data_IF_765504792518
#
_entry.id   IF_765504792518
#
_cell.length_a   1.000
_cell.length_b   1.000
_cell.length_c   1.000
_cell.angle_alpha   90.00
_cell.angle_beta   90.00
_cell.angle_gamma   90.00
#
_symmetry.space_group_name_H-M   'P 1'
#
loop_
_entity.id
_entity.type
_entity.pdbx_description
1 polymer ?
#
# COMPACT_ATOMS: atom_id res chain seq x y z
N UNK A 1 -6.51 -3.63 80.12
CA UNK A 1 -6.81 -3.49 78.99
C UNK A 1 -5.60 -4.00 78.14
N UNK A 2 -5.82 -4.73 77.22
CA UNK A 2 -4.99 -5.25 76.30
C UNK A 2 -5.24 -4.00 75.17
N UNK A 3 -3.43 -3.86 74.48
CA UNK A 3 -3.69 -2.16 73.41
C UNK A 3 -4.51 -2.82 72.21
N UNK A 4 -5.68 -2.22 71.69
CA UNK A 4 -6.43 -2.36 70.18
C UNK A 4 -5.17 -1.58 69.31
N UNK A 5 -5.60 -2.03 68.48
CA UNK A 5 -4.95 -1.81 66.80
C UNK A 5 -5.96 -1.64 65.74
N UNK A 6 -5.62 -0.50 65.09
CA UNK A 6 -6.44 -0.10 63.79
C UNK A 6 -6.77 -1.34 62.99
N UNK A 7 -7.43 -1.17 62.13
CA UNK A 7 -8.37 -1.99 61.40
C UNK A 7 -7.22 -2.53 60.17
N UNK A 8 -6.77 -1.67 59.39
CA UNK A 8 -6.04 -1.08 58.33
C UNK A 8 -4.31 -1.44 58.37
N UNK A 9 -3.87 -0.42 59.21
CA UNK A 9 -2.86 -0.28 59.31
C UNK A 9 -1.60 -1.24 60.91
N UNK A 10 -2.79 -1.62 61.14
CA UNK A 10 -2.71 -2.49 62.44
C UNK A 10 -1.71 -1.30 63.48
N UNK A 11 -1.90 0.14 63.75
CA UNK A 11 -1.16 0.90 64.14
C UNK A 11 -1.72 0.62 65.57
N UNK A 12 -1.06 0.63 66.90
CA UNK A 12 -1.73 0.83 68.26
C UNK A 12 -2.39 1.67 68.40
N UNK A 13 -3.31 1.68 69.55
CA UNK A 13 -4.61 2.56 69.95
C UNK A 13 -4.41 2.50 71.53
N UNK A 14 -3.36 2.98 72.09
CA UNK A 14 -3.40 3.41 73.94
C UNK A 14 -4.34 3.49 74.28
N UNK A 15 -4.98 2.92 75.27
CA UNK A 15 -6.12 3.42 75.92
C UNK A 15 -5.19 4.25 77.07
N UNK A 16 -5.93 5.12 77.50
CA UNK A 16 -5.77 6.21 78.74
C UNK A 16 -5.33 5.23 80.13
N UNK A 17 -3.98 5.61 80.78
CA UNK A 17 -3.33 4.95 81.70
C UNK A 17 -2.64 3.35 81.78
N UNK A 18 -2.95 3.09 80.26
CA UNK A 18 -2.17 1.63 79.92
C UNK A 18 -1.13 1.21 79.55
N UNK A 19 -0.14 2.39 79.20
CA UNK A 19 1.34 2.13 78.96
C UNK A 19 1.90 3.04 80.08
N UNK A 20 1.38 3.28 81.25
CA UNK A 20 1.95 4.18 82.13
C UNK A 20 4.02 3.96 82.14
N UNK A 21 4.84 4.81 81.90
CA UNK A 21 5.91 4.72 81.85
C UNK A 21 6.62 4.21 80.35
N UNK A 22 6.01 3.27 79.37
CA UNK A 22 6.60 3.07 78.38
C UNK A 22 5.40 3.51 76.91
N UNK A 23 4.66 4.83 77.41
CA UNK A 23 3.84 5.47 76.66
C UNK A 23 4.81 5.54 75.55
N UNK A 24 5.62 6.64 75.31
CA UNK A 24 6.48 7.06 74.54
C UNK A 24 7.02 5.79 73.82
N UNK A 25 7.95 4.93 73.66
CA UNK A 25 8.11 3.68 73.44
C UNK A 25 6.54 3.08 72.40
N UNK A 26 6.12 2.97 72.78
CA UNK A 26 4.73 2.80 72.16
C UNK A 26 4.45 3.51 71.41
N UNK A 27 4.39 4.72 71.49
CA UNK A 27 3.81 5.77 70.20
C UNK A 27 5.15 5.69 68.86
N UNK A 28 6.34 5.67 69.61
CA UNK A 28 7.64 5.66 68.64
C UNK A 28 7.97 4.38 67.60
N UNK A 29 7.33 3.20 68.25
CA UNK A 29 8.29 2.03 67.74
C UNK A 29 6.44 1.38 66.95
N UNK A 30 5.20 1.46 67.92
CA UNK A 30 4.10 1.17 67.48
C UNK A 30 2.71 1.69 66.49
N UNK A 31 2.92 3.16 66.38
CA UNK A 31 2.36 4.36 65.61
C UNK A 31 3.55 5.25 64.83
N UNK A 32 4.45 5.49 65.00
CA UNK A 32 5.45 6.33 64.30
C UNK A 32 6.25 5.47 63.29
N UNK A 33 6.65 4.76 63.93
CA UNK A 33 7.69 3.67 62.83
C UNK A 33 6.77 3.05 62.38
N UNK A 34 5.63 2.58 62.30
CA UNK A 34 4.93 2.06 61.36
C UNK A 34 3.80 2.99 60.50
N UNK A 35 3.85 4.36 60.96
CA UNK A 35 3.53 5.09 59.61
C UNK A 35 4.42 5.47 58.90
N UNK A 36 5.68 5.73 59.05
CA UNK A 36 6.74 5.73 58.14
C UNK A 36 6.97 4.35 57.33
N UNK A 37 6.78 3.30 57.69
CA UNK A 37 7.12 1.91 56.91
C UNK A 37 5.92 1.70 56.06
N UNK A 38 4.81 2.20 56.33
CA UNK A 38 3.60 2.31 55.66
C UNK A 38 3.54 3.05 54.45
N UNK A 39 4.23 4.07 54.76
CA UNK A 39 4.44 5.96 53.62
C UNK A 39 5.68 5.60 52.58
N UNK A 40 6.65 4.99 53.26
CA UNK A 40 8.17 4.98 52.46
C UNK A 40 8.68 3.73 52.49
N UNK A 41 8.16 2.66 53.48
CA UNK A 41 8.66 1.22 53.78
C UNK A 41 8.88 0.96 52.36
N UNK A 42 10.14 -0.06 52.35
CA UNK A 42 10.04 -1.05 51.68
C UNK A 42 10.77 -2.26 52.22
N UNK A 43 9.89 -3.39 51.79
CA UNK A 43 10.04 -4.81 51.63
C UNK A 43 10.31 -5.67 50.87
N UNK A 44 11.78 -6.64 50.99
CA UNK A 44 11.96 -7.72 50.13
C UNK A 44 11.24 -8.94 50.39
N UNK A 45 10.51 -9.45 49.32
CA UNK A 45 9.45 -10.77 49.34
C UNK A 45 10.52 -12.01 48.55
N UNK A 46 11.16 -12.84 48.64
CA UNK A 46 11.76 -13.63 48.67
C UNK A 46 12.16 -14.97 49.07
N UNK A 47 10.72 -15.21 49.37
CA UNK A 47 10.45 -16.91 50.28
C UNK A 47 9.31 -17.05 49.59
N UNK A 48 9.09 -18.51 48.31
CA UNK A 48 8.28 -18.74 48.17
C UNK A 48 7.98 -20.55 48.49
N UNK A 49 6.67 -20.44 48.22
CA UNK A 49 6.33 -21.87 48.57
C UNK A 49 5.01 -22.24 47.40
N UNK A 50 5.38 -23.48 47.14
CA UNK A 50 4.80 -23.97 45.58
C UNK A 50 3.83 -22.48 44.73
N UNK A 51 4.86 -22.04 44.56
CA UNK A 51 5.22 -20.25 43.52
C UNK A 51 3.78 -19.34 44.13
N UNK A 52 3.77 -19.24 45.32
CA UNK A 52 2.93 -18.80 46.35
C UNK A 52 3.61 -17.57 47.53
N UNK A 53 3.21 -16.57 48.22
CA UNK A 53 3.81 -15.70 49.03
C UNK A 53 2.75 -15.34 49.80
N UNK A 54 2.48 -14.77 50.90
CA UNK A 54 1.40 -14.21 51.50
C UNK A 54 2.10 -13.42 52.72
N UNK A 55 2.19 -12.23 52.62
CA UNK A 55 2.32 -10.95 53.10
C UNK A 55 1.90 -10.80 54.54
N UNK A 56 3.20 -10.78 55.36
CA UNK A 56 2.95 -11.20 56.82
C UNK A 56 2.32 -9.95 57.04
N UNK A 57 1.38 -9.68 58.33
CA UNK A 57 0.39 -9.23 59.03
C UNK A 57 0.76 -9.04 60.61
N UNK A 58 1.36 -8.00 60.96
CA UNK A 58 1.58 -7.59 62.90
C UNK A 58 0.51 -6.51 63.15
N UNK A 59 0.76 -6.79 64.33
CA UNK A 59 -0.24 -5.73 65.34
C UNK A 59 0.94 -4.84 66.17
N UNK A 60 0.96 -3.75 65.74
CA UNK A 60 1.82 -2.93 66.68
C UNK A 60 3.73 -3.03 66.47
N UNK A 61 3.74 -3.69 65.06
CA UNK A 61 5.47 -4.54 64.82
C UNK A 61 5.32 -4.16 63.23
N UNK A 62 6.64 -4.31 62.90
CA UNK A 62 6.73 -4.14 61.42
C UNK A 62 5.85 -5.39 60.81
N UNK A 63 6.22 -5.50 59.57
CA UNK A 63 5.16 -6.41 58.86
C UNK A 63 5.20 -5.92 57.44
N UNK A 64 5.69 -6.92 56.56
CA UNK A 64 5.22 -6.92 54.79
C UNK A 64 4.20 -6.27 54.18
N UNK A 65 2.83 -6.21 54.41
CA UNK A 65 1.79 -6.06 54.00
C UNK A 65 1.76 -4.31 54.48
N UNK A 66 2.41 -4.38 55.25
CA UNK A 66 2.06 -2.99 55.64
C UNK A 66 3.45 -1.81 54.53
N UNK A 67 4.33 -2.12 54.09
CA UNK A 67 5.25 -1.86 53.28
C UNK A 67 4.70 -0.83 52.22
N UNK A 68 5.03 0.17 51.35
CA UNK A 68 4.32 0.89 50.36
C UNK A 68 4.80 0.22 49.26
N UNK A 69 6.38 0.33 49.35
CA UNK A 69 7.33 -0.77 47.94
C UNK A 69 7.24 -2.20 48.30
N UNK A 70 7.36 -3.45 47.70
CA UNK A 70 7.37 -4.40 47.43
C UNK A 70 8.30 -5.06 46.58
N UNK A 71 9.36 -5.28 46.66
CA UNK A 71 10.49 -5.75 46.10
C UNK A 71 10.48 -7.36 45.97
N UNK A 72 9.59 -7.92 45.02
CA UNK A 72 10.00 -9.82 44.84
C UNK A 72 11.35 -10.03 44.17
N UNK A 73 11.63 -10.90 44.99
CA UNK A 73 12.65 -11.68 44.25
C UNK A 73 13.21 -13.22 44.38
N UNK A 74 13.94 -14.13 43.76
CA UNK A 74 13.19 -15.32 43.88
C UNK A 74 15.26 -15.56 44.04
N UNK A 75 15.80 -15.26 45.14
CA UNK A 75 17.58 -15.78 45.43
C UNK A 75 17.62 -17.17 45.00
N UNK A 76 16.60 -17.96 45.53
CA UNK A 76 16.57 -19.25 46.18
C UNK A 76 16.34 -19.96 45.06
N UNK A 77 15.61 -19.96 43.68
CA UNK A 77 15.06 -20.49 42.98
C UNK A 77 13.82 -21.23 43.26
N UNK A 78 13.20 -20.83 44.10
CA UNK A 78 11.73 -21.79 44.11
C UNK A 78 10.97 -21.64 43.37
N UNK A 79 10.51 -20.21 42.36
CA UNK A 79 9.44 -20.70 41.34
C UNK A 79 10.02 -21.19 40.38
N UNK A 80 8.76 -22.35 40.28
CA UNK A 80 9.21 -23.15 39.13
C UNK A 80 8.28 -22.49 37.74
N UNK A 81 7.24 -21.80 37.90
CA UNK A 81 6.36 -20.99 37.29
C UNK A 81 5.66 -19.93 37.59
N UNK A 82 4.70 -19.14 37.13
CA UNK A 82 4.26 -18.19 37.39
C UNK A 82 3.65 -18.33 39.01
N UNK A 83 3.78 -17.32 39.33
CA UNK A 83 3.73 -16.85 40.74
C UNK A 83 2.03 -15.79 41.73
N UNK A 84 1.97 -16.52 42.91
CA UNK A 84 1.24 -15.50 43.75
C UNK A 84 1.57 -14.76 44.90
N UNK A 85 1.33 -13.48 44.93
CA UNK A 85 1.53 -12.87 46.32
C UNK A 85 0.44 -12.32 46.64
N UNK A 86 0.05 -13.29 47.90
CA UNK A 86 -1.52 -12.84 48.31
C UNK A 86 -1.11 -11.61 49.92
N UNK A 87 -2.19 -10.47 49.50
CA UNK A 87 -1.80 -9.28 50.38
C UNK A 87 -3.11 -9.67 51.24
N UNK A 88 -3.22 -8.85 52.35
CA UNK A 88 -4.32 -9.02 53.49
C UNK A 88 -5.83 -8.06 52.03
N UNK A 89 -7.23 -8.69 52.73
CA UNK A 89 -8.00 -8.05 52.24
C UNK A 89 -8.11 -6.64 52.71
N UNK A 90 -7.63 -5.24 52.75
CA UNK A 90 -7.72 -4.08 53.47
C UNK A 90 -7.48 -2.81 52.35
N UNK A 91 -7.74 -2.13 52.13
CA UNK A 91 -7.31 -0.57 51.21
C UNK A 91 -6.06 -0.58 51.40
N UNK A 92 -5.49 -0.54 50.64
CA UNK A 92 -4.02 -0.25 50.43
C UNK A 92 -3.09 -0.51 49.27
N UNK A 93 -2.61 0.65 48.67
CA UNK A 93 -1.68 1.20 47.70
C UNK A 93 -0.17 0.46 47.71
N UNK A 94 0.31 -0.48 46.96
CA UNK A 94 1.49 -0.97 46.42
C UNK A 94 2.13 -0.82 45.15
N UNK A 95 3.21 -0.71 45.72
CA UNK A 95 4.38 -0.54 44.29
C UNK A 95 5.25 -1.91 44.80
N UNK A 96 4.90 -2.52 43.04
CA UNK A 96 5.56 -4.24 43.43
C UNK A 96 6.32 -3.79 41.99
N UNK A 97 7.81 -4.21 42.62
CA UNK A 97 8.29 -4.66 41.68
C UNK A 97 8.88 -5.58 41.54
N UNK A 98 8.90 -6.54 40.43
CA UNK A 98 8.99 -7.80 40.44
C UNK A 98 10.01 -8.33 39.92
N UNK A 99 11.20 -8.74 40.33
CA UNK A 99 12.75 -9.07 39.74
C UNK A 99 12.66 -10.62 39.99
N UNK A 100 11.53 -11.73 39.80
CA UNK A 100 12.06 -13.27 40.34
C UNK A 100 12.35 -14.07 39.18
N UNK A 101 11.88 -13.93 38.15
CA UNK A 101 12.51 -14.54 36.74
C UNK A 101 11.05 -14.69 36.34
N UNK A 102 9.64 -14.54 37.12
CA UNK A 102 8.58 -15.27 36.80
C UNK A 102 7.51 -13.83 36.44
N UNK A 103 6.43 -14.23 36.12
CA UNK A 103 5.13 -13.43 36.39
C UNK A 103 4.86 -13.62 37.32
N UNK A 104 4.43 -12.75 38.56
CA UNK A 104 3.48 -12.78 39.75
C UNK A 104 2.56 -11.96 39.66
N UNK A 105 0.95 -12.75 40.04
CA UNK A 105 -0.05 -11.73 40.28
C UNK A 105 0.03 -11.81 41.45
N UNK A 106 -0.67 -10.62 42.29
CA UNK A 106 -0.71 -9.71 43.07
C UNK A 106 -2.39 -9.62 43.57
N UNK A 107 -2.56 -10.33 44.62
CA UNK A 107 -4.51 -10.64 44.96
C UNK A 107 -4.43 -10.47 46.27
N UNK A 108 -5.56 -10.48 46.52
CA UNK A 108 -6.43 -11.33 47.89
C UNK A 108 -6.52 -12.70 48.29
N UNK A 109 -6.66 -13.17 49.27
CA UNK A 109 -6.89 -14.88 49.43
C UNK A 109 -7.89 -15.13 48.44
N UNK A 110 -9.43 -14.73 48.22
CA UNK A 110 -10.37 -14.62 47.45
C UNK A 110 -10.77 -13.62 46.23
N UNK A 111 -10.07 -12.55 46.67
CA UNK A 111 -10.30 -11.70 45.33
C UNK A 111 -9.78 -11.84 44.27
N UNK A 112 -10.05 -11.03 42.77
CA UNK A 112 -8.61 -11.00 41.83
C UNK A 112 -7.86 -9.94 41.49
N UNK A 113 -6.51 -10.52 40.49
CA UNK A 113 -5.44 -9.36 41.07
C UNK A 113 -5.14 -8.93 39.62
N UNK A 114 -3.60 -8.54 39.44
CA UNK A 114 -2.93 -7.92 38.68
C UNK A 114 -1.76 -8.75 38.36
N UNK A 115 -1.63 -9.27 37.71
CA UNK A 115 -0.31 -9.29 37.04
C UNK A 115 0.82 -8.70 36.84
N UNK A 116 1.91 -8.91 37.50
CA UNK A 116 3.22 -8.11 37.56
C UNK A 116 4.22 -9.06 36.86
N UNK A 117 4.12 -8.47 35.14
CA UNK A 117 5.47 -9.47 34.62
C UNK A 117 6.96 -9.24 35.09
N UNK A 118 7.66 -10.27 35.25
CA UNK A 118 8.84 -10.13 35.00
C UNK A 118 10.35 -8.79 34.68
N UNK A 119 10.97 -8.06 35.49
CA UNK A 119 11.35 -6.71 35.30
C UNK A 119 10.77 -5.94 35.26
N UNK A 120 9.26 -5.71 35.79
CA UNK A 120 8.55 -4.82 35.71
C UNK A 120 8.28 -3.92 37.15
N UNK A 121 7.67 -2.80 37.17
CA UNK A 121 7.20 -2.07 38.10
C UNK A 121 5.46 -1.94 38.00
N UNK A 122 4.50 -2.65 38.91
CA UNK A 122 3.60 -2.25 38.59
C UNK A 122 2.79 -1.24 40.09
N UNK A 123 1.69 -0.53 39.60
CA UNK A 123 1.35 0.10 40.88
C UNK A 123 -0.09 -0.13 41.01
N UNK A 124 -0.59 -1.02 41.91
CA UNK A 124 -2.15 -1.42 42.38
C UNK A 124 -2.05 -1.06 43.47
N UNK A 125 -3.46 -1.27 43.75
CA UNK A 125 -4.13 -1.10 45.22
C UNK A 125 -5.50 -2.03 45.12
N UNK A 126 -5.31 -2.35 46.71
CA UNK A 126 -6.35 -2.98 47.96
C UNK A 126 -6.89 -2.59 47.92
N UNK A 127 -8.99 -2.63 47.22
CA UNK A 127 -9.83 -1.70 47.89
C UNK A 127 -10.79 -2.58 48.67
N UNK A 128 -10.08 -3.65 49.37
CA UNK A 128 -10.71 -4.76 50.16
C UNK A 128 -11.38 -5.78 50.11
N UNK A 129 -10.77 -6.43 48.79
CA UNK A 129 -11.63 -7.80 48.06
C UNK A 129 -10.71 -7.65 47.11
N UNK A 130 -10.39 -7.25 46.42
CA UNK A 130 -9.84 -7.49 45.00
C UNK A 130 -8.14 -6.24 44.99
N UNK A 131 -7.24 -6.93 43.80
CA UNK A 131 -6.60 -6.07 43.76
C UNK A 131 -6.14 -5.88 42.35
N UNK A 132 -6.66 -4.37 42.16
CA UNK A 132 -6.72 -3.83 40.33
C UNK A 132 -5.31 -2.49 40.18
N UNK A 133 -5.83 -2.23 39.06
CA UNK A 133 -4.48 -0.86 38.41
C UNK A 133 -5.33 0.00 39.28
N UNK A 134 -3.83 0.66 39.79
CA UNK A 134 -4.03 2.26 40.72
C UNK A 134 -3.96 3.07 39.65
N UNK A 135 -3.71 2.98 38.54
CA UNK A 135 -3.81 3.71 37.35
C UNK A 135 -4.37 3.37 35.82
N UNK A 136 -5.66 3.88 35.89
CA UNK A 136 -6.22 3.06 34.66
C UNK A 136 -6.50 4.27 33.76
N UNK A 137 -6.52 5.41 33.96
CA UNK A 137 -6.58 6.97 33.11
C UNK A 137 -5.72 7.63 33.65
N UNK A 138 -5.14 8.84 32.69
CA UNK A 138 -4.52 9.66 32.17
C UNK A 138 -5.42 10.59 32.60
N UNK A 139 -5.63 11.76 33.02
CA UNK A 139 -6.55 13.19 32.61
C UNK A 139 -6.08 13.90 32.07
N UNK A 140 -4.35 13.93 32.22
CA UNK A 140 -4.18 15.06 31.62
C UNK A 140 -2.83 14.77 30.40
N UNK A 141 -1.93 15.46 30.30
CA UNK A 141 -0.79 14.63 29.25
C UNK A 141 -0.02 13.72 29.76
N UNK A 142 0.18 12.85 28.98
CA UNK A 142 1.04 11.52 29.05
C UNK A 142 2.73 11.94 28.25
N UNK A 143 3.57 12.26 29.03
CA UNK A 143 4.90 12.04 28.27
C UNK A 143 5.84 11.08 28.43
N UNK A 144 5.96 10.50 27.41
CA UNK A 144 7.20 9.41 27.79
C UNK A 144 8.28 9.65 26.94
N UNK A 145 9.60 10.08 28.03
CA UNK A 145 10.60 10.42 27.67
C UNK A 145 11.35 9.12 26.88
N UNK A 146 11.42 8.34 26.85
CA UNK A 146 11.72 7.15 26.36
C UNK A 146 10.66 6.52 25.07
N UNK A 147 10.91 5.04 25.05
CA UNK A 147 9.86 4.24 24.27
C UNK A 147 9.09 3.72 24.56
N UNK A 148 7.67 4.28 24.33
CA UNK A 148 6.34 3.57 24.59
C UNK A 148 5.99 2.02 23.91
N UNK A 149 5.70 1.07 24.51
CA UNK A 149 5.37 -0.39 24.12
C UNK A 149 3.68 0.15 24.35
N UNK A 150 2.89 -0.55 23.43
CA UNK A 150 1.33 -1.05 23.72
C UNK A 150 1.19 -2.29 23.08
N UNK A 151 1.01 -2.99 23.84
CA UNK A 151 0.65 -4.50 23.92
C UNK A 151 -0.90 -4.74 23.15
N UNK A 152 -1.71 -3.77 22.85
CA UNK A 152 -3.16 -4.01 22.40
C UNK A 152 -3.53 -3.05 21.11
N UNK A 153 -4.63 -2.67 21.07
CA UNK A 153 -4.71 -1.74 20.59
C UNK A 153 -4.32 -0.38 20.73
N UNK A 154 -3.93 0.94 20.14
CA UNK A 154 -3.62 2.01 19.86
C UNK A 154 -5.21 2.94 19.45
N UNK A 155 -6.21 3.83 20.04
CA UNK A 155 -6.58 4.48 19.70
C UNK A 155 -6.81 5.77 19.65
N UNK A 156 -6.66 6.50 18.55
CA UNK A 156 -6.53 7.93 18.56
C UNK A 156 -7.91 8.72 18.16
N UNK A 157 -8.37 9.64 19.02
CA UNK A 157 -9.43 10.34 18.64
C UNK A 157 -9.40 11.30 17.75
N UNK A 158 -8.01 12.24 17.92
CA UNK A 158 -7.71 13.53 17.56
C UNK A 158 -6.66 13.34 16.34
N UNK A 159 -5.73 14.46 15.95
CA UNK A 159 -4.68 14.42 14.96
C UNK A 159 -3.55 13.63 15.62
N UNK A 160 -2.70 12.75 14.83
CA UNK A 160 -1.75 12.01 15.14
C UNK A 160 -0.47 12.77 14.54
N UNK A 161 0.52 12.89 15.17
CA UNK A 161 1.98 14.03 14.71
C UNK A 161 3.01 12.97 14.95
N UNK A 162 3.84 12.31 13.86
CA UNK A 162 4.89 11.73 13.94
C UNK A 162 5.83 12.98 13.52
N UNK A 163 6.99 13.18 13.94
CA UNK A 163 7.98 13.89 14.06
C UNK A 163 8.95 13.54 14.03
N UNK A 164 9.76 12.67 12.38
CA UNK A 164 11.05 12.50 12.28
C UNK A 164 11.20 11.34 12.44
N UNK A 165 12.11 10.58 11.73
CA UNK A 165 12.27 9.40 11.91
C UNK A 165 11.42 9.04 10.70
N UNK A 166 11.27 7.00 10.81
CA UNK A 166 10.84 6.19 9.75
C UNK A 166 9.57 5.69 10.44
N UNK A 167 8.32 5.80 9.57
CA UNK A 167 7.19 5.42 10.06
C UNK A 167 7.30 3.80 9.75
N UNK A 168 7.39 2.90 10.69
CA UNK A 168 6.90 1.27 10.16
C UNK A 168 5.48 0.92 10.00
N UNK A 169 4.88 0.74 9.37
CA UNK A 169 3.67 0.11 9.45
C UNK A 169 2.87 -1.36 9.02
N UNK A 170 3.17 -2.52 9.80
CA UNK A 170 3.21 -3.76 9.75
C UNK A 170 4.73 -4.12 10.08
N UNK A 171 4.40 -5.35 10.09
CA UNK A 171 5.68 -6.65 9.93
C UNK A 171 5.31 -7.90 9.22
N UNK A 172 4.71 -7.83 8.28
CA UNK A 172 4.47 -9.04 7.82
C UNK A 172 3.35 -8.72 6.62
N UNK A 173 3.37 -9.41 5.78
CA UNK A 173 3.12 -9.63 3.72
C UNK A 173 0.88 -9.29 4.33
N UNK A 174 0.71 -10.10 5.66
CA UNK A 174 -0.66 -9.81 5.68
C UNK A 174 -1.17 -8.88 6.21
N UNK A 175 -0.27 -7.70 6.65
CA UNK A 175 -1.00 -6.88 7.22
C UNK A 175 -1.26 -5.76 6.31
N UNK A 176 -2.49 -4.57 6.66
CA UNK A 176 -3.53 -3.84 5.75
C UNK A 176 -2.85 -2.69 6.31
N UNK A 177 -2.69 -1.57 5.32
CA UNK A 177 -2.77 -0.18 5.65
C UNK A 177 -4.58 0.48 4.93
N UNK A 178 -4.63 0.81 5.51
CA UNK A 178 -6.32 1.11 5.10
C UNK A 178 -6.67 2.96 5.59
N UNK A 179 -6.65 4.09 4.66
CA UNK A 179 -6.84 4.78 4.20
C UNK A 179 -8.11 5.14 4.50
N UNK A 180 -8.76 5.31 5.62
CA UNK A 180 -10.15 6.27 5.26
C UNK A 180 -10.43 7.71 4.77
N UNK A 181 -9.57 8.06 4.56
CA UNK A 181 -9.53 9.83 4.53
C UNK A 181 -9.31 9.68 3.04
N UNK A 182 -8.66 10.92 2.42
CA UNK A 182 -7.60 10.95 1.24
C UNK A 182 -6.52 11.56 1.30
N UNK A 183 -5.36 11.20 0.86
CA UNK A 183 -3.94 11.23 1.05
C UNK A 183 -3.73 12.93 0.32
N UNK A 184 -3.58 14.08 1.07
CA UNK A 184 -3.34 15.30 0.88
C UNK A 184 -2.09 15.61 0.68
N UNK A 185 -0.90 14.78 0.05
CA UNK A 185 0.64 15.31 -0.42
C UNK A 185 0.86 13.92 -1.42
N UNK A 186 1.96 14.50 -1.93
CA UNK A 186 2.69 13.85 -3.09
C UNK A 186 3.17 12.43 -2.88
N UNK A 187 2.78 11.23 -3.03
CA UNK A 187 3.28 10.22 -2.72
C UNK A 187 4.64 9.68 -3.74
N UNK A 188 6.04 9.82 -2.57
CA UNK A 188 6.93 9.76 -3.71
C UNK A 188 7.98 9.02 -2.89
N UNK A 189 8.65 7.76 -3.63
CA UNK A 189 9.23 6.76 -3.37
C UNK A 189 11.04 7.51 -2.52
N UNK A 190 11.25 6.77 -2.07
CA UNK A 190 12.90 7.15 -1.25
C UNK A 190 13.71 7.14 -2.09
N UNK A 191 13.83 6.29 -2.90
CA UNK A 191 15.14 6.18 -3.95
C UNK A 191 14.27 5.98 -5.20
N UNK A 192 14.73 6.64 -6.14
CA UNK A 192 14.55 6.51 -7.94
C UNK A 192 14.92 4.96 -8.58
N UNK A 193 13.97 4.65 -9.18
CA UNK A 193 13.96 2.91 -9.92
C UNK A 193 14.09 2.37 -8.78
N UNK A 194 13.24 2.22 -7.50
CA UNK A 194 13.56 1.20 -6.67
C UNK A 194 12.43 0.29 -6.28
N UNK A 195 11.32 0.98 -6.32
CA UNK A 195 9.73 0.57 -5.88
C UNK A 195 9.16 0.61 -6.54
N UNK A 196 8.37 -0.50 -6.68
CA UNK A 196 7.03 -0.55 -7.54
C UNK A 196 5.76 -0.26 -6.73
N UNK A 197 4.67 0.65 -8.01
CA UNK A 197 3.32 0.59 -7.48
C UNK A 197 2.53 -0.65 -7.76
N UNK A 198 2.60 -1.73 -7.05
CA UNK A 198 1.66 -2.71 -6.84
C UNK A 198 2.72 -3.81 -7.06
N UNK A 199 2.52 -5.50 -8.05
CA UNK A 199 3.49 -6.24 -7.88
C UNK A 199 2.34 -7.28 -8.98
N UNK A 200 3.20 -8.13 -9.42
CA UNK A 200 2.75 -9.19 -10.47
C UNK A 200 1.85 -10.26 -9.80
N UNK A 201 1.51 -10.01 -8.70
CA UNK A 201 0.13 -10.87 -8.04
C UNK A 201 -0.54 -10.02 -6.64
N UNK A 202 -0.44 -8.80 -6.83
CA UNK A 202 -1.14 -7.84 -5.80
C UNK A 202 -1.57 -6.45 -6.87
N UNK A 203 -2.06 -6.09 -7.60
CA UNK A 203 -2.23 -5.03 -8.58
C UNK A 203 -3.40 -3.84 -8.31
N UNK A 204 -3.20 -2.92 -8.26
CA UNK A 204 -4.23 -1.34 -8.67
C UNK A 204 -5.35 -2.04 -9.86
N UNK A 205 -6.42 -1.78 -8.99
CA UNK A 205 -7.83 -2.17 -9.81
C UNK A 205 -8.04 -1.20 -11.38
N UNK A 206 -7.56 0.14 -10.67
CA UNK A 206 -8.14 1.48 -11.64
C UNK A 206 -7.14 2.56 -11.25
N UNK A 207 -6.39 3.20 -11.97
CA UNK A 207 -5.97 4.49 -12.10
C UNK A 207 -6.19 5.63 -12.55
N UNK A 208 -6.55 6.60 -11.63
CA UNK A 208 -7.39 7.40 -11.97
C UNK A 208 -6.35 9.01 -12.18
N UNK A 209 -5.89 9.50 -13.04
CA UNK A 209 -5.15 10.71 -13.57
C UNK A 209 -5.98 11.93 -14.46
N UNK A 210 -6.07 12.94 -13.12
CA UNK A 210 -6.89 14.59 -14.33
C UNK A 210 -5.39 15.25 -14.65
N UNK A 211 -4.18 14.97 -14.76
CA UNK A 211 -2.90 15.41 -15.51
C UNK A 211 -2.48 14.82 -16.25
N UNK A 212 -1.30 14.83 -16.46
CA UNK A 212 -0.86 13.89 -17.32
C UNK A 212 0.21 13.09 -16.78
N UNK A 213 0.13 11.69 -17.50
CA UNK A 213 0.78 10.51 -16.87
C UNK A 213 2.13 10.48 -17.61
N UNK A 214 3.44 10.84 -16.63
CA UNK A 214 4.59 11.03 -17.55
C UNK A 214 5.49 9.37 -17.54
N UNK A 215 5.30 8.82 -18.26
CA UNK A 215 6.10 7.62 -18.37
C UNK A 215 7.76 7.73 -19.03
N UNK A 216 8.59 7.81 -18.17
CA UNK A 216 9.92 8.00 -19.00
C UNK A 216 10.63 6.91 -19.53
N UNK A 217 10.37 5.76 -19.62
CA UNK A 217 10.64 4.37 -20.13
C UNK A 217 10.00 3.25 -19.92
N UNK A 218 9.39 2.74 -20.81
CA UNK A 218 9.04 1.46 -20.96
C UNK A 218 9.75 0.15 -21.28
N UNK A 219 10.28 -0.21 -19.76
CA UNK A 219 11.21 -1.56 -20.14
C UNK A 219 10.63 -2.81 -21.31
N UNK A 220 9.55 -2.67 -20.76
CA UNK A 220 8.24 -3.52 -22.10
C UNK A 220 7.62 -2.88 -22.40
N UNK A 221 6.40 -3.62 -23.10
CA UNK A 221 5.13 -3.25 -24.06
C UNK A 221 4.41 -2.58 -23.18
N UNK A 222 3.13 -1.97 -23.88
CA UNK A 222 2.42 -1.33 -23.09
C UNK A 222 1.65 -2.33 -23.62
N UNK A 223 1.24 -3.54 -23.14
CA UNK A 223 0.21 -4.46 -23.30
C UNK A 223 -0.92 -4.06 -22.78
N UNK A 224 -2.20 -3.48 -24.02
CA UNK A 224 -3.63 -3.80 -24.46
C UNK A 224 -4.32 -5.12 -24.15
N UNK A 225 -4.99 -5.69 -23.26
CA UNK A 225 -5.49 -6.58 -23.61
C UNK A 225 -6.68 -6.85 -24.97
N UNK A 226 -6.91 -8.69 -24.57
CA UNK A 226 -7.83 -8.63 -25.85
C UNK A 226 -9.02 -7.70 -25.74
N UNK A 227 -9.61 -7.39 -26.56
CA UNK A 227 -10.87 -6.73 -26.76
C UNK A 227 -10.81 -4.88 -26.02
N UNK A 228 -9.55 -4.96 -26.00
CA UNK A 228 -8.92 -3.63 -25.65
C UNK A 228 -8.50 -2.80 -26.41
N UNK A 229 -9.02 -1.56 -26.03
CA UNK A 229 -8.11 -0.30 -26.92
C UNK A 229 -7.74 0.68 -26.23
N UNK A 230 -6.54 1.72 -26.89
CA UNK A 230 -6.13 3.29 -26.38
C UNK A 230 -7.06 3.78 -27.70
N UNK A 231 -7.68 4.53 -26.80
CA UNK A 231 -8.58 5.64 -26.87
C UNK A 231 -8.43 7.12 -26.55
N UNK A 232 -8.50 7.79 -27.95
CA UNK A 232 -8.26 9.09 -27.92
C UNK A 232 -9.90 10.18 -27.65
N UNK A 233 -9.60 10.85 -26.88
CA UNK A 233 -11.37 11.75 -26.80
C UNK A 233 -12.32 10.99 -26.74
N UNK A 234 -12.90 10.09 -27.53
CA UNK A 234 -14.02 9.82 -27.34
C UNK A 234 -14.09 7.88 -27.96
N UNK A 235 -14.92 7.30 -28.26
CA UNK A 235 -15.38 5.98 -27.98
C UNK A 235 -14.85 5.31 -29.86
N UNK A 236 -15.04 6.15 -30.85
CA UNK A 236 -15.03 6.26 -32.10
C UNK A 236 -13.25 6.76 -32.63
N UNK A 237 -12.46 6.87 -31.63
CA UNK A 237 -11.13 7.33 -31.94
C UNK A 237 -10.01 6.98 -31.19
N UNK A 238 -9.57 5.53 -31.82
CA UNK A 238 -8.81 4.19 -30.83
C UNK A 238 -7.81 4.10 -32.06
N UNK A 239 -6.73 3.25 -31.21
CA UNK A 239 -5.91 1.70 -31.61
C UNK A 239 -6.64 0.83 -30.79
N UNK A 240 -6.55 -0.20 -31.67
CA UNK A 240 -7.08 -1.30 -31.15
C UNK A 240 -6.64 -2.79 -32.07
N UNK A 241 -6.93 -3.82 -31.34
CA UNK A 241 -6.71 -5.22 -31.98
C UNK A 241 -8.08 -5.81 -31.71
N UNK A 242 -8.97 -5.95 -32.77
CA UNK A 242 -10.28 -6.79 -33.08
C UNK A 242 -10.07 -8.49 -33.00
N UNK A 243 -8.80 -8.64 -33.34
CA UNK A 243 -8.35 -10.08 -33.93
C UNK A 243 -6.96 -10.40 -33.86
N UNK A 244 -6.68 -11.58 -33.92
CA UNK A 244 -5.51 -12.27 -33.79
C UNK A 244 -4.99 -11.54 -35.17
N UNK A 245 -3.56 -10.75 -35.09
CA UNK A 245 -2.71 -10.35 -36.51
C UNK A 245 -3.03 -8.91 -37.05
N UNK A 246 -4.25 -8.44 -36.45
CA UNK A 246 -5.03 -7.22 -36.85
C UNK A 246 -4.76 -6.39 -35.54
N UNK A 247 -4.25 -4.60 -36.70
CA UNK A 247 -4.32 -3.48 -36.26
C UNK A 247 -5.20 -3.07 -36.54
N UNK A 248 -6.07 -2.62 -35.78
CA UNK A 248 -7.83 -1.46 -36.02
C UNK A 248 -6.87 -0.27 -35.45
N UNK A 249 -7.12 0.69 -36.38
CA UNK A 249 -6.81 2.13 -36.55
C UNK A 249 -8.32 3.09 -36.92
N UNK A 250 -9.20 3.15 -35.91
CA UNK A 250 -10.39 3.68 -36.10
C UNK A 250 -10.50 5.30 -35.61
N UNK A 251 -10.70 5.92 -36.58
CA UNK A 251 -11.72 7.89 -36.87
C UNK A 251 -13.09 7.94 -37.33
N UNK A 252 -14.10 8.24 -36.97
CA UNK A 252 -15.19 8.37 -37.44
C UNK A 252 -15.00 9.94 -38.18
N UNK A 253 -14.01 10.25 -38.66
CA UNK A 253 -13.69 11.45 -39.41
C UNK A 253 -12.18 10.52 -40.55
N UNK A 254 -11.39 11.70 -40.51
CA UNK A 254 -9.92 10.87 -41.62
C UNK A 254 -8.55 10.41 -40.75
N UNK A 255 -8.32 9.72 -41.25
CA UNK A 255 -7.03 9.35 -40.63
C UNK A 255 -6.08 10.12 -41.30
N UNK A 256 -5.12 10.78 -40.66
CA UNK A 256 -4.20 11.64 -41.35
C UNK A 256 -2.92 11.47 -40.93
N UNK A 257 -2.27 10.60 -42.18
CA UNK A 257 -0.82 9.87 -42.28
C UNK A 257 0.30 10.55 -42.61
N UNK A 258 1.27 11.75 -42.02
CA UNK A 258 2.09 12.52 -41.97
C UNK A 258 3.09 11.91 -41.57
N UNK A 259 4.18 11.98 -42.59
CA UNK A 259 5.42 11.22 -42.98
C UNK A 259 6.35 12.46 -43.48
N UNK A 260 7.72 12.45 -42.85
CA UNK A 260 8.81 13.30 -43.34
C UNK A 260 9.58 12.95 -44.49
N UNK A 261 9.02 12.05 -44.89
CA UNK A 261 9.62 10.55 -46.11
C UNK A 261 8.64 9.65 -46.33
N UNK A 262 9.15 8.50 -46.78
CA UNK A 262 7.39 7.66 -47.06
C UNK A 262 6.86 6.46 -45.83
N UNK A 263 5.97 6.64 -46.46
CA UNK A 263 4.73 5.43 -46.07
C UNK A 263 5.03 4.11 -46.45
N UNK A 264 5.79 2.83 -46.04
CA UNK A 264 6.25 1.86 -46.75
C UNK A 264 5.24 0.91 -46.28
N UNK A 265 4.88 0.36 -47.70
CA UNK A 265 4.36 -0.87 -48.08
C UNK A 265 5.04 -1.80 -48.61
N UNK A 266 5.21 -2.99 -47.99
CA UNK A 266 6.04 -3.62 -48.48
C UNK A 266 5.78 -4.59 -49.57
N UNK A 267 6.57 -5.28 -50.19
CA UNK A 267 6.77 -6.25 -51.88
C UNK A 267 5.28 -7.25 -50.90
N UNK A 268 4.18 -7.19 -52.23
CA UNK A 268 2.93 -7.83 -52.19
C UNK A 268 2.02 -7.90 -50.59
N UNK A 269 1.87 -7.02 -50.57
CA UNK A 269 1.07 -5.88 -49.86
C UNK A 269 0.77 -4.72 -50.02
N UNK A 270 -0.52 -4.88 -49.92
CA UNK A 270 -1.64 -3.69 -50.70
C UNK A 270 -2.24 -2.72 -49.76
N UNK A 271 -2.72 -1.79 -50.44
CA UNK A 271 -3.77 -0.51 -50.25
C UNK A 271 -5.26 -1.31 -50.53
N UNK A 272 -6.14 -1.81 -50.18
CA UNK A 272 -7.17 -2.48 -50.31
C UNK A 272 -8.20 -1.28 -50.36
N UNK A 273 -9.48 -1.12 -50.82
CA UNK A 273 -10.66 -0.29 -51.08
C UNK A 273 -11.94 -1.15 -51.15
N UNK A 274 -12.31 -1.67 -50.47
CA UNK A 274 -13.31 -2.67 -49.79
C UNK A 274 -13.06 -3.88 -49.56
N UNK A 275 -12.69 -4.95 -50.82
CA UNK A 275 -12.19 -5.50 -51.01
C UNK A 275 -10.92 -6.33 -51.41
N UNK A 276 -10.20 -7.50 -51.93
CA UNK A 276 -9.10 -7.43 -52.39
C UNK A 276 -9.11 -7.84 -53.73
N UNK A 277 -10.02 -7.23 -54.33
CA UNK A 277 -10.67 -7.21 -55.75
C UNK A 277 -10.22 -5.42 -56.14
N UNK A 278 -10.37 -4.82 -55.76
CA UNK A 278 -9.69 -3.31 -55.23
C UNK A 278 -8.64 -2.41 -55.30
N UNK A 279 -7.60 -2.77 -55.29
CA UNK A 279 -6.39 -2.60 -54.47
C UNK A 279 -5.23 -1.61 -55.30
N UNK A 280 -4.36 -1.45 -54.76
CA UNK A 280 -2.84 -0.61 -55.33
C UNK A 280 -1.89 -1.63 -54.69
N UNK A 281 -1.12 -1.95 -55.26
CA UNK A 281 0.35 -3.34 -54.79
C UNK A 281 0.85 -3.20 -55.35
N UNK A 282 2.66 -3.02 -54.51
CA UNK A 282 3.80 -3.31 -55.70
C UNK A 282 4.60 -4.85 -55.05
N UNK A 283 4.91 -5.18 -55.77
CA UNK A 283 5.78 -6.55 -55.99
C UNK A 283 6.94 -6.86 -55.57
N UNK A 284 7.98 -5.32 -55.80
CA UNK A 284 8.91 -5.17 -55.57
C UNK A 284 9.51 -4.47 -57.27
N UNK A 285 8.76 -5.38 -58.39
CA UNK A 285 8.96 -4.91 -59.80
C UNK A 285 8.09 -4.08 -60.03
N UNK A 286 6.86 -4.34 -60.05
CA UNK A 286 5.65 -3.68 -61.02
C UNK A 286 4.89 -3.10 -59.88
N UNK A 287 4.26 -1.84 -60.02
CA UNK A 287 2.97 -1.40 -59.01
C UNK A 287 2.01 -1.38 -60.01
N UNK A 288 0.48 -2.73 -59.25
CA UNK A 288 -0.42 -2.99 -60.18
C UNK A 288 -1.63 -2.18 -59.13
N UNK A 289 -2.23 -1.75 -60.11
CA UNK A 289 -4.07 -0.55 -59.74
C UNK A 289 -4.53 -1.61 -60.71
N UNK A 290 -5.70 -2.41 -59.19
CA UNK A 290 -6.63 -3.38 -59.84
C UNK A 290 -7.92 -3.09 -59.20
N UNK A 291 -8.99 -3.36 -60.49
CA UNK A 291 -10.28 -3.02 -59.98
C UNK A 291 -11.39 -3.01 -61.40
N UNK A 292 -12.24 -3.36 -61.10
CA UNK A 292 -13.26 -3.52 -62.10
C UNK A 292 -13.20 -2.47 -63.37
N UNK A 293 -13.15 -1.15 -63.22
CA UNK A 293 -12.76 0.14 -63.57
C UNK A 293 -11.80 0.46 -62.85
N UNK A 294 -10.64 1.65 -63.91
CA UNK A 294 -9.82 2.68 -63.24
C UNK A 294 -10.35 3.40 -63.90
N UNK A 295 -10.47 4.48 -63.19
CA UNK A 295 -11.15 5.76 -63.96
C UNK A 295 -10.34 6.80 -63.46
N UNK A 296 -9.23 7.41 -64.23
CA UNK A 296 -7.93 8.57 -64.29
C UNK A 296 -9.00 9.89 -64.48
N UNK A 297 -9.08 10.70 -63.58
CA UNK A 297 -10.07 11.79 -63.72
C UNK A 297 -8.77 12.97 -63.80
N UNK A 298 -7.53 13.56 -64.48
CA UNK A 298 -6.96 14.29 -64.26
C UNK A 298 -7.51 15.93 -64.86
N UNK A 299 -7.21 16.88 -63.83
CA UNK A 299 -7.14 18.23 -64.26
C UNK A 299 -6.53 18.92 -65.24
N UNK A 300 -5.28 18.32 -65.78
CA UNK A 300 -4.78 18.84 -66.78
C UNK A 300 -4.44 17.24 -67.61
N UNK A 301 -3.54 16.71 -67.70
CA UNK A 301 -3.45 15.51 -69.04
C UNK A 301 -3.00 14.39 -67.49
N UNK A 302 -2.60 12.94 -68.34
CA UNK A 302 -1.92 11.60 -68.03
C UNK A 302 -0.99 11.48 -68.42
N UNK A 303 0.30 11.87 -67.93
CA UNK A 303 1.81 12.52 -68.80
C UNK A 303 1.70 10.29 -68.75
N UNK A 304 2.28 10.26 -70.08
CA UNK A 304 3.00 8.82 -70.29
C UNK A 304 4.75 9.61 -71.15
N UNK A 305 5.67 8.99 -70.18
CA UNK A 305 6.61 9.64 -70.54
C UNK A 305 7.48 9.38 -72.11
N UNK A 306 8.26 9.62 -72.59
CA UNK A 306 8.31 9.46 -73.93
C UNK A 306 9.42 7.76 -73.82
N UNK A 307 9.14 6.77 -74.65
CA UNK A 307 9.64 5.81 -74.85
C UNK A 307 8.68 5.14 -73.76
N UNK A 308 7.73 5.41 -72.87
CA UNK A 308 6.66 4.68 -72.27
C UNK A 308 5.60 4.41 -73.24
N UNK A 309 4.67 3.42 -73.12
CA UNK A 309 3.54 2.73 -73.95
C UNK A 309 2.33 2.51 -73.07
N UNK A 310 0.74 2.71 -73.32
CA UNK A 310 0.02 1.93 -72.98
C UNK A 310 -0.05 0.72 -74.14
N UNK A 311 -0.17 -0.40 -73.51
CA UNK A 311 -0.46 -1.50 -73.95
C UNK A 311 -1.61 -2.24 -73.64
N UNK A 312 -2.23 -2.99 -74.78
CA UNK A 312 -3.76 -3.38 -75.20
C UNK A 312 -3.39 -4.40 -75.19
N UNK A 313 -3.83 -5.44 -74.44
CA UNK A 313 -3.10 -6.98 -74.33
C UNK A 313 -1.70 -7.40 -74.64
N UNK A 314 -1.26 -7.99 -75.45
CA UNK A 314 0.19 -8.81 -75.71
C UNK A 314 1.12 -8.07 -76.98
N UNK A 315 0.16 -7.59 -77.52
CA UNK A 315 0.42 -7.28 -79.32
C UNK A 315 0.39 -5.34 -79.46
N UNK A 316 -0.46 -5.05 -78.81
CA UNK A 316 -1.01 -3.58 -79.51
C UNK A 316 -0.89 -2.61 -78.04
N UNK A 317 0.04 -1.29 -78.75
CA UNK A 317 -0.04 -0.10 -78.40
C UNK A 317 0.10 0.99 -77.77
N UNK A 318 -0.15 2.46 -77.83
CA UNK A 318 0.00 3.49 -78.37
C UNK A 318 1.35 3.89 -77.27
N UNK A 319 2.39 4.47 -77.98
CA UNK A 319 3.90 5.15 -77.61
C UNK A 319 4.07 5.92 -78.46
N UNK A 320 4.90 7.12 -77.81
CA UNK A 320 5.43 8.00 -78.05
C UNK A 320 7.07 8.51 -78.37
N UNK A 321 7.44 8.84 -78.67
CA UNK A 321 8.72 8.84 -78.14
C UNK A 321 9.56 10.10 -78.39
N UNK A 322 8.79 11.49 -78.00
CA UNK A 322 9.56 12.74 -78.78
C UNK A 322 9.29 13.28 -79.99
N UNK A 323 9.22 12.45 -80.71
CA UNK A 323 8.60 12.75 -82.16
C UNK A 323 7.70 12.14 -83.39
N UNK A 324 7.07 11.32 -82.52
CA UNK A 324 6.23 10.56 -83.32
C UNK A 324 5.54 9.71 -82.20
N UNK A 325 4.01 10.00 -83.06
CA UNK A 325 3.12 8.78 -82.39
C UNK A 325 2.67 7.73 -82.78
N UNK A 326 3.32 6.75 -82.26
CA UNK A 326 3.10 5.48 -82.86
C UNK A 326 2.06 4.32 -82.29
N UNK A 327 1.06 4.33 -83.14
CA UNK A 327 0.01 3.27 -82.93
C UNK A 327 -0.21 1.94 -83.42
N UNK A 328 0.50 0.76 -82.79
CA UNK A 328 0.64 -0.51 -83.40
C UNK A 328 -0.64 -1.43 -82.67
N UNK A 329 -0.91 -2.11 -84.11
CA UNK A 329 -1.81 -3.48 -83.96
C UNK A 329 -1.33 -4.57 -84.66
N UNK A 330 -1.20 -5.69 -84.04
CA UNK A 330 -0.92 -6.94 -84.80
C UNK A 330 -2.14 -7.39 -86.03
N UNK A 331 -3.33 -6.81 -86.05
CA UNK A 331 -4.03 -6.59 -87.14
C UNK A 331 -4.64 -5.46 -87.44
N UNK A 332 -5.61 -5.14 -87.74
CA UNK A 332 -6.26 -3.67 -88.47
C UNK A 332 -6.66 -2.82 -87.44
N UNK A 333 -5.92 -1.56 -87.80
CA UNK A 333 -6.36 -0.22 -87.09
C UNK A 333 -7.69 0.79 -87.53
N UNK A 334 -9.07 0.24 -86.45
CA UNK A 334 -9.88 0.67 -87.32
C UNK A 334 -10.03 2.13 -87.07
N UNK A 335 -10.36 2.99 -87.56
CA UNK A 335 -10.25 4.04 -87.16
C UNK A 335 -11.90 4.55 -87.20
N UNK A 336 -13.37 4.46 -86.55
CA UNK A 336 -14.32 4.71 -86.56
C UNK A 336 -14.89 6.07 -86.18
N UNK A 337 -15.69 6.94 -87.47
CA UNK A 337 -15.20 8.59 -86.64
C UNK A 337 -17.17 8.88 -87.35
N UNK A 338 -18.09 9.19 -86.51
CA UNK A 338 -19.58 9.99 -87.20
C UNK A 338 -19.33 11.18 -88.02
N UNK A 339 -18.26 11.35 -88.26
CA UNK A 339 -18.32 12.84 -88.99
C UNK A 339 -16.75 11.98 -90.14
N UNK A 340 -15.64 12.81 -90.02
CA UNK A 340 -14.42 12.48 -90.91
C UNK A 340 -12.94 11.94 -90.07
N UNK A 341 -12.78 11.16 -90.57
CA UNK A 341 -10.90 10.88 -90.23
C UNK A 341 -10.32 11.71 -91.15
N UNK A 342 -10.27 12.88 -90.36
CA UNK A 342 -8.86 13.97 -91.47
C UNK A 342 -7.67 13.35 -91.08
N UNK A 343 -6.78 13.45 -92.23
CA UNK A 343 -5.47 13.47 -92.60
C UNK A 343 -5.03 14.63 -93.23
N UNK A 344 -4.49 15.87 -92.74
CA UNK A 344 -3.97 16.85 -93.44
C UNK A 344 -3.67 16.94 -95.02
N UNK A 345 -3.42 17.48 -95.61
CA UNK A 345 -3.15 17.76 -97.42
C UNK A 345 -1.42 17.69 -96.92
N UNK A 346 -1.06 16.68 -98.13
CA UNK A 346 0.58 16.54 -97.94
C UNK A 346 0.65 15.56 -96.77
N UNK A 347 0.37 14.99 -96.22
CA UNK A 347 0.85 14.05 -95.26
C UNK A 347 0.27 12.30 -95.91
N UNK A 348 1.33 11.42 -96.06
CA UNK A 348 1.18 10.30 -96.33
C UNK A 348 0.00 9.48 -95.91
N UNK A 349 -0.36 8.23 -96.28
CA UNK A 349 -1.05 7.56 -95.40
C UNK A 349 -0.89 6.13 -95.80
#
# INVERSE_FOLDING_TARGET
MATQYTSILKLALPTQGELSGTWGTAVNEQVTSMVEEAIAGLKTIDTWSTNSATLSTANGATSESRAAILNLTDTTSDLSGAATLICPAASKVYIVKNATGQQVTVKTASGTGIAIPDGTTGFVFCDGTNVVEAINNVTGNLTVGGNASIGGNLTVTGTTTFNGGTLTLGDANTDNIVFGGEVDSNIIPDDDNTYDLGSSGKQWKDIYINGSAYIDGLAEDILVATNKKVQFRDTDISVSSSADATLDIAADGDINLTAGADINIPANVGLTFGNDDEKIEGDGTDLTISGNNINLTAVADVIVPANVGVTFGTGEKIEGDNTDLTVTSGGAINLTATTDVVVPANVGV
#
